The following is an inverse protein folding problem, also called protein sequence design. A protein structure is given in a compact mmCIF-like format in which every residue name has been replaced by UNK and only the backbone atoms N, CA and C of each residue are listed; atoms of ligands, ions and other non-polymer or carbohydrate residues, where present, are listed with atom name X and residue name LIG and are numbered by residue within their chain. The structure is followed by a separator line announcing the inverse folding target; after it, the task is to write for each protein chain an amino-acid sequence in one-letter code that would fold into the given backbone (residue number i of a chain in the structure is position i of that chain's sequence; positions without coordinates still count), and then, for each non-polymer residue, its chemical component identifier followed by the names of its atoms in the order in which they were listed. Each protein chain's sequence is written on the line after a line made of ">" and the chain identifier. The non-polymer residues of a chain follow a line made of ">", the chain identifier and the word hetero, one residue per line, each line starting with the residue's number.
data_IF_240847211791
#
_entry.id   IF_240847211791
#
_cell.length_a   1.000
_cell.length_b   1.000
_cell.length_c   1.000
_cell.angle_alpha   90.00
_cell.angle_beta   90.00
_cell.angle_gamma   90.00
#
_symmetry.space_group_name_H-M   'P 1'
#
loop_
_entity.id
_entity.type
_entity.pdbx_description
1 polymer ?
#
# COMPACT_ATOMS: atom_id res chain seq x y z
N UNK A 1 -32.90 18.40 -31.53
CA UNK A 1 -33.39 18.43 -30.48
C UNK A 1 -32.18 17.37 -29.83
N UNK A 2 -31.29 18.04 -28.90
CA UNK A 2 -29.68 17.22 -28.86
C UNK A 2 -30.38 16.20 -27.72
N UNK A 3 -29.54 14.76 -28.09
CA UNK A 3 -29.48 14.12 -27.09
C UNK A 3 -28.44 13.99 -26.09
N UNK A 4 -28.96 14.27 -24.98
CA UNK A 4 -28.11 14.28 -23.37
C UNK A 4 -27.84 13.15 -23.49
N UNK A 5 -26.77 12.26 -23.88
CA UNK A 5 -26.04 11.42 -22.95
C UNK A 5 -25.78 11.51 -21.46
N UNK A 6 -26.44 11.03 -20.42
CA UNK A 6 -25.76 11.06 -19.03
C UNK A 6 -24.32 10.17 -19.53
N UNK A 7 -23.23 11.25 -18.85
CA UNK A 7 -22.11 11.02 -19.05
C UNK A 7 -21.64 10.68 -17.74
N UNK A 8 -22.38 10.12 -16.23
CA UNK A 8 -21.91 9.79 -15.45
C UNK A 8 -20.80 8.83 -15.39
N UNK A 9 -19.62 9.93 -14.91
CA UNK A 9 -18.20 8.76 -14.91
C UNK A 9 -18.39 7.47 -13.92
N UNK A 10 -17.75 6.33 -14.98
CA UNK A 10 -18.03 5.13 -14.33
C UNK A 10 -16.90 5.57 -13.37
N UNK A 11 -17.27 5.57 -12.31
CA UNK A 11 -16.39 5.58 -10.66
C UNK A 11 -16.19 4.61 -10.33
N UNK A 12 -15.16 3.53 -11.09
CA UNK A 12 -14.41 2.39 -10.54
C UNK A 12 -14.44 2.27 -8.61
N UNK A 13 -15.09 1.68 -7.94
CA UNK A 13 -15.38 1.75 -6.59
C UNK A 13 -13.84 0.89 -6.47
N UNK A 14 -12.84 1.62 -5.44
CA UNK A 14 -11.83 1.43 -5.00
C UNK A 14 -12.16 1.05 -3.95
N UNK A 15 -11.81 -0.41 -3.70
CA UNK A 15 -11.71 -1.15 -1.71
C UNK A 15 -10.54 -1.27 -2.18
N UNK A 16 -10.32 -0.89 -0.22
CA UNK A 16 -9.13 -1.68 0.58
C UNK A 16 -9.41 -2.63 1.66
N UNK A 17 -8.72 -3.22 2.41
CA UNK A 17 -8.81 -3.54 3.01
C UNK A 17 -7.12 -3.86 3.87
N UNK A 18 -6.98 -3.22 5.02
CA UNK A 18 -6.35 -2.97 6.12
C UNK A 18 -6.34 -3.83 7.43
N UNK A 19 -5.20 -4.06 7.17
CA UNK A 19 -4.85 -5.12 8.64
C UNK A 19 -3.67 -5.29 9.19
N UNK A 20 -4.37 -4.77 10.49
CA UNK A 20 -3.20 -3.71 11.97
C UNK A 20 -2.56 -5.29 12.79
N UNK A 21 -1.85 -6.01 13.01
CA UNK A 21 -1.18 -7.13 14.01
C UNK A 21 -0.20 -6.71 14.53
N UNK A 22 -0.69 -6.70 15.75
CA UNK A 22 -0.03 -5.87 17.03
C UNK A 22 -0.03 -6.72 18.21
N UNK A 23 -1.03 -7.42 18.47
CA UNK A 23 -1.26 -7.80 20.20
C UNK A 23 -0.49 -9.23 20.28
N UNK A 24 0.58 -10.19 19.93
CA UNK A 24 0.73 -11.45 19.78
C UNK A 24 1.83 -11.28 21.57
N UNK A 25 1.22 -12.18 21.86
CA UNK A 25 1.50 -12.47 23.38
C UNK A 25 2.73 -12.96 23.59
N UNK A 26 3.88 -13.01 22.42
CA UNK A 26 5.00 -13.04 23.02
C UNK A 26 6.16 -12.07 22.77
N UNK A 27 5.81 -11.78 21.31
CA UNK A 27 6.12 -10.49 20.57
C UNK A 27 5.01 -9.43 19.93
N UNK A 28 5.12 -8.49 20.85
CA UNK A 28 3.96 -7.66 20.10
C UNK A 28 4.71 -6.61 18.83
N UNK A 29 3.93 -6.42 18.10
CA UNK A 29 4.56 -5.25 16.99
C UNK A 29 3.81 -3.96 17.06
N UNK A 30 5.02 -3.63 17.79
CA UNK A 30 4.90 -2.17 17.91
C UNK A 30 4.49 -1.06 17.14
N UNK A 31 4.59 -1.40 15.87
CA UNK A 31 4.11 -0.43 14.77
C UNK A 31 2.89 -0.58 14.21
N UNK A 32 2.57 -2.20 14.11
CA UNK A 32 1.44 -2.28 13.59
C UNK A 32 0.17 -1.72 13.77
N UNK A 33 -0.48 -0.98 14.57
CA UNK A 33 -1.85 -0.08 14.76
C UNK A 33 -1.82 1.29 14.36
N UNK A 34 -0.02 1.92 14.12
CA UNK A 34 -0.20 2.93 13.79
C UNK A 34 -0.07 2.72 11.94
N UNK A 35 0.52 1.56 11.74
CA UNK A 35 0.50 1.52 10.37
C UNK A 35 -0.55 1.00 10.05
N UNK A 36 -1.34 0.82 10.52
CA UNK A 36 -3.10 0.41 9.55
C UNK A 36 -3.87 1.64 9.75
N UNK A 37 -3.24 2.52 11.04
CA UNK A 37 -4.54 3.54 10.98
C UNK A 37 -4.03 4.98 10.03
N UNK A 38 -2.47 4.66 9.99
CA UNK A 38 -1.95 5.75 9.17
C UNK A 38 -1.94 5.82 7.18
N UNK A 39 -2.27 3.82 6.96
CA UNK A 39 -2.87 3.65 5.66
C UNK A 39 -3.95 3.69 5.41
N UNK A 40 -4.80 3.45 6.35
CA UNK A 40 -6.34 4.10 6.10
C UNK A 40 -6.59 5.05 5.98
N UNK A 41 -6.22 5.95 6.87
CA UNK A 41 -6.16 7.49 6.72
C UNK A 41 -5.70 7.78 5.02
N UNK A 42 -4.73 7.44 4.38
CA UNK A 42 -4.25 7.92 2.86
C UNK A 42 -5.02 7.31 2.01
N UNK A 43 -5.53 5.80 1.88
CA UNK A 43 -5.95 5.11 1.15
C UNK A 43 -7.62 5.93 0.51
N UNK A 44 -8.03 6.31 2.50
CA UNK A 44 -9.48 7.24 2.29
C UNK A 44 -9.42 8.33 1.33
N UNK A 45 -8.12 9.18 1.45
CA UNK A 45 -7.71 10.63 1.22
C UNK A 45 -8.08 10.23 -0.35
N UNK A 46 -7.32 9.56 -0.99
CA UNK A 46 -7.34 8.70 -2.50
C UNK A 46 -8.46 8.45 -2.79
N UNK A 47 -9.42 8.08 -2.24
CA UNK A 47 -10.49 7.60 -2.90
C UNK A 47 -10.93 6.13 -2.59
N UNK A 48 -10.53 5.55 -1.76
CA UNK A 48 -10.90 4.08 -1.75
C UNK A 48 -11.70 4.16 -0.38
N UNK A 49 -12.87 3.04 -0.46
CA UNK A 49 -13.57 2.19 0.77
C UNK A 49 -12.58 1.21 1.52
N UNK A 50 -12.43 1.84 2.76
CA UNK A 50 -11.37 0.88 3.38
C UNK A 50 -11.75 0.40 4.71
N UNK A 51 -12.25 -0.87 4.67
CA UNK A 51 -12.64 -1.75 5.95
C UNK A 51 -11.08 -1.73 6.46
N UNK A 52 -10.96 -1.91 7.97
CA UNK A 52 -10.34 -1.57 8.65
C UNK A 52 -9.99 -2.37 10.08
N UNK A 53 -9.43 -3.40 10.09
CA UNK A 53 -9.36 -4.65 10.91
C UNK A 53 -7.93 -4.41 12.24
N UNK A 54 -7.73 -5.00 13.30
CA UNK A 54 -6.56 -5.46 13.81
C UNK A 54 -7.11 -6.37 14.64
N UNK A 55 -5.65 -6.89 14.40
CA UNK A 55 -5.40 -8.24 15.18
C UNK A 55 -6.34 -9.75 14.90
N UNK A 56 -6.42 -9.79 13.31
CA UNK A 56 -7.17 -10.36 12.27
C UNK A 56 -6.52 -12.03 11.61
N UNK A 57 -6.69 -12.79 11.71
CA UNK A 57 -5.80 -13.73 11.16
C UNK A 57 -6.90 -14.08 9.74
N UNK A 58 -5.89 -14.00 8.27
CA UNK A 58 -7.04 -13.62 7.12
C UNK A 58 -6.04 -15.00 6.36
N UNK A 59 -6.42 -15.47 5.60
CA UNK A 59 -5.73 -16.59 4.41
C UNK A 59 -6.19 -15.61 3.46
N UNK A 60 -5.33 -14.93 2.62
CA UNK A 60 -5.64 -14.14 0.88
C UNK A 60 -4.96 -15.60 0.01
N UNK A 61 -5.94 -15.80 -0.77
CA UNK A 61 -5.62 -16.22 -2.34
C UNK A 61 -5.09 -14.75 -3.16
N UNK A 62 -4.06 -14.45 -4.14
CA UNK A 62 -4.28 -14.00 -4.98
C UNK A 62 -4.14 -14.45 -6.08
N UNK A 63 -5.46 -14.55 -6.93
CA UNK A 63 -5.69 -14.72 -8.36
C UNK A 63 -4.79 -14.44 -9.23
N UNK A 64 -4.68 -14.55 -10.56
CA UNK A 64 -4.05 -14.12 -11.68
C UNK A 64 -4.46 -12.78 -11.89
N UNK A 65 -3.41 -11.93 -12.39
CA UNK A 65 -3.42 -10.43 -12.34
C UNK A 65 -2.98 -10.02 -10.93
N UNK A 66 -3.06 -10.15 -9.68
CA UNK A 66 -2.52 -9.81 -8.48
C UNK A 66 -1.64 -9.15 -8.81
N UNK A 67 -1.01 -8.87 -7.53
CA UNK A 67 0.51 -8.17 -6.93
C UNK A 67 0.46 -8.45 -5.38
N UNK A 68 1.23 -9.13 -4.90
CA UNK A 68 1.63 -8.83 -3.72
C UNK A 68 3.09 -8.41 -3.00
N UNK A 69 2.48 -6.99 -2.65
CA UNK A 69 3.72 -6.59 -2.54
C UNK A 69 3.82 -7.16 -0.77
N UNK A 70 5.48 -7.54 -0.54
CA UNK A 70 5.90 -7.80 0.94
C UNK A 70 6.77 -6.70 0.61
N UNK A 71 6.42 -6.32 2.74
CA UNK A 71 7.62 -5.44 3.49
C UNK A 71 9.39 -5.78 3.44
N UNK A 72 9.20 -7.30 3.19
CA UNK A 72 10.46 -7.67 3.28
C UNK A 72 10.78 -9.09 2.31
N UNK A 73 11.78 -9.36 1.96
CA UNK A 73 12.03 -10.55 1.01
C UNK A 73 12.46 -12.02 2.39
N UNK A 74 12.22 -12.88 1.82
CA UNK A 74 12.62 -14.20 2.82
C UNK A 74 13.98 -14.12 2.93
N UNK A 75 15.04 -14.66 4.22
CA UNK A 75 15.88 -14.25 4.28
C UNK A 75 16.76 -12.95 4.30
N UNK A 76 15.83 -11.75 4.22
CA UNK A 76 16.06 -10.44 4.83
C UNK A 76 15.12 -10.00 5.94
N UNK A 77 15.77 -9.13 7.05
CA UNK A 77 15.08 -8.81 8.36
C UNK A 77 14.48 -7.43 7.98
N UNK A 78 13.05 -7.26 8.05
CA UNK A 78 12.77 -6.26 8.45
C UNK A 78 13.00 -5.34 9.52
N UNK A 79 13.63 -4.12 9.34
CA UNK A 79 13.99 -3.46 10.37
C UNK A 79 13.18 -3.35 11.67
N UNK A 80 13.67 -4.40 12.75
CA UNK A 80 13.01 -3.85 13.83
C UNK A 80 13.07 -2.89 14.76
N UNK A 81 14.12 -1.96 14.28
CA UNK A 81 15.27 -1.32 15.04
C UNK A 81 14.97 0.61 14.87
N UNK A 82 13.91 1.07 14.40
CA UNK A 82 13.89 2.42 13.89
C UNK A 82 12.66 2.75 15.49
N UNK A 83 12.99 2.20 17.40
CA UNK A 83 12.27 2.30 17.89
C UNK A 83 11.60 3.80 18.12
N UNK A 84 12.42 4.94 17.46
CA UNK A 84 11.85 6.49 17.95
C UNK A 84 10.83 6.60 16.72
N UNK A 85 10.63 6.24 15.36
CA UNK A 85 10.22 5.96 14.52
C UNK A 85 8.40 5.56 14.62
N UNK A 86 7.14 6.41 14.45
CA UNK A 86 6.02 6.22 14.65
C UNK A 86 5.67 4.39 14.03
N UNK A 87 5.92 4.64 12.61
CA UNK A 87 5.77 3.44 11.53
C UNK A 87 7.08 2.33 11.27
N UNK A 88 6.44 1.37 11.22
CA UNK A 88 7.77 0.80 9.96
C UNK A 88 8.52 1.43 9.07
N UNK A 89 9.45 0.74 8.41
CA UNK A 89 9.89 1.20 7.80
C UNK A 89 9.46 1.30 6.35
N UNK A 90 9.02 0.37 5.98
CA UNK A 90 8.35 0.14 4.76
C UNK A 90 6.87 1.09 4.75
N UNK A 91 6.30 1.08 5.92
CA UNK A 91 5.58 1.89 5.54
C UNK A 91 5.37 3.28 5.75
N UNK A 92 6.57 4.07 6.30
CA UNK A 92 6.96 5.06 5.74
C UNK A 92 7.45 5.65 4.73
N UNK A 93 7.60 4.75 4.11
CA UNK A 93 7.90 4.76 2.40
C UNK A 93 6.84 4.82 1.82
N UNK A 94 6.01 3.31 2.30
CA UNK A 94 4.91 3.19 1.32
C UNK A 94 3.44 4.74 1.49
N UNK A 95 3.57 5.27 2.60
CA UNK A 95 3.09 6.53 2.73
C UNK A 95 3.36 7.83 2.27
N UNK A 96 4.82 7.48 1.80
CA UNK A 96 5.32 8.99 1.02
C UNK A 96 4.83 8.54 -0.53
N UNK A 97 5.20 7.63 -0.75
CA UNK A 97 4.99 7.41 -2.26
C UNK A 97 3.35 7.08 -2.70
N UNK A 98 2.52 7.12 -1.78
CA UNK A 98 0.92 5.90 -2.62
C UNK A 98 0.14 6.89 -2.82
N UNK A 99 0.39 8.18 -2.93
CA UNK A 99 -0.60 9.28 -2.45
C UNK A 99 0.01 9.97 -4.06
N UNK A 100 1.11 9.86 -4.12
CA UNK A 100 1.10 10.52 -5.87
C UNK A 100 0.34 10.35 -7.18
N UNK A 101 -0.12 11.64 -7.08
CA UNK A 101 -1.00 11.60 -8.39
C UNK A 101 -0.46 11.44 -9.54
N UNK A 102 -0.97 10.48 -10.65
CA UNK A 102 -0.64 10.03 -12.02
C UNK A 102 0.85 9.29 -11.63
N UNK A 103 1.17 8.50 -11.04
CA UNK A 103 2.58 7.80 -10.88
C UNK A 103 2.12 6.21 -11.06
N UNK A 104 2.25 5.77 -11.80
CA UNK A 104 2.13 4.37 -12.12
C UNK A 104 2.49 3.45 -10.86
N UNK A 105 1.64 1.99 -10.21
CA UNK A 105 1.80 1.86 -9.31
C UNK A 105 3.19 0.76 -9.37
N UNK A 106 3.43 0.10 -10.51
CA UNK A 106 5.09 -0.75 -10.12
C UNK A 106 6.43 1.12 -9.67
N UNK A 107 6.19 1.68 -10.48
CA UNK A 107 7.11 2.85 -10.30
C UNK A 107 7.00 3.32 -8.80
N UNK A 108 5.70 3.00 -8.39
CA UNK A 108 5.89 3.63 -6.64
C UNK A 108 6.19 2.52 -5.96
N UNK A 109 6.27 1.23 -6.50
CA UNK A 109 6.85 0.06 -5.60
C UNK A 109 8.57 0.15 -5.64
N UNK A 110 9.00 0.50 -6.69
CA UNK A 110 9.98 0.68 -7.00
C UNK A 110 10.78 1.73 -6.50
N UNK A 111 10.17 2.36 -6.09
CA UNK A 111 10.63 4.07 -5.38
C UNK A 111 10.74 3.26 -3.92
N UNK A 112 9.67 2.98 -3.38
CA UNK A 112 9.54 2.77 -2.07
C UNK A 112 10.48 1.30 -1.67
N UNK A 113 10.95 0.41 -2.52
CA UNK A 113 12.02 -0.89 -2.35
C UNK A 113 13.52 0.10 -2.81
N UNK A 114 13.71 0.81 -3.26
CA UNK A 114 15.37 1.54 -2.71
C UNK A 114 15.41 2.58 -1.78
N UNK A 115 14.32 3.10 -1.59
CA UNK A 115 14.57 3.92 -0.51
C UNK A 115 14.35 3.37 1.01
N UNK A 116 13.56 2.45 1.09
CA UNK A 116 13.60 0.93 2.00
C UNK A 116 15.28 0.00 2.19
N UNK A 117 15.43 0.08 1.42
CA UNK A 117 17.21 -1.10 0.75
C UNK A 117 17.79 0.31 1.04
N UNK A 118 18.07 1.68 1.14
CA UNK A 118 18.90 2.61 1.20
C UNK A 118 18.75 2.92 2.62
N UNK A 119 18.05 3.47 3.61
CA UNK A 119 18.00 4.00 4.13
C UNK A 119 17.90 2.51 5.63
N UNK A 120 17.74 1.42 5.03
CA UNK A 120 18.29 -0.13 6.03
C UNK A 120 19.45 -0.38 5.74
N UNK A 121 20.53 0.65 4.95
CA UNK A 121 21.76 0.11 4.73
C UNK A 121 21.66 -1.58 4.40
N UNK A 122 21.05 -1.57 3.49
CA UNK A 122 20.70 -3.32 2.68
C UNK A 122 20.29 -4.23 3.77
N UNK A 123 19.72 -3.77 4.55
CA UNK A 123 19.19 -4.69 6.02
C UNK A 123 17.97 -5.47 5.89
N UNK A 124 16.93 -4.49 5.04
CA UNK A 124 15.58 -4.54 4.66
C UNK A 124 15.78 -4.47 3.01
N UNK A 125 14.92 -5.54 2.22
CA UNK A 125 14.79 -5.77 1.20
C UNK A 125 13.39 -5.93 0.43
N UNK A 126 11.78 -4.59 0.34
CA UNK A 126 10.82 -5.46 -0.16
C UNK A 126 11.05 -6.44 -1.17
N UNK A 127 9.66 -6.93 -1.61
CA UNK A 127 9.74 -7.86 -2.55
C UNK A 127 8.70 -8.07 -3.45
N UNK A 128 8.46 -8.08 -4.74
CA UNK A 128 7.15 -8.30 -5.16
C UNK A 128 6.76 -9.73 -5.54
N UNK A 129 5.88 -10.06 -5.57
CA UNK A 129 5.01 -11.82 -6.14
C UNK A 129 3.64 -11.40 -6.85
N UNK A 130 3.91 -12.01 -8.46
CA UNK A 130 2.95 -12.18 -9.11
C UNK A 130 3.05 -10.51 -10.11
N UNK A 131 2.21 -10.36 -10.86
CA UNK A 131 1.99 -9.26 -11.81
C UNK A 131 0.73 -8.67 -12.21
N UNK A 132 0.61 -7.43 -12.61
CA UNK A 132 -0.65 -6.76 -12.81
C UNK A 132 -1.07 -7.29 -14.48
N UNK A 133 -2.19 -8.30 -14.61
CA UNK A 133 -2.69 -8.70 -16.46
C UNK A 133 -3.47 -7.55 -17.08
N UNK A 134 -2.51 -6.39 -16.91
CA UNK A 134 -3.43 -4.91 -17.48
C UNK A 134 -2.99 -4.61 -18.79
N UNK A 135 -3.16 -3.93 -19.55
CA UNK A 135 -2.47 -3.08 -21.19
C UNK A 135 -2.30 -1.34 -20.30
N UNK A 136 -3.18 -1.23 -19.50
CA UNK A 136 -3.45 0.37 -19.33
C UNK A 136 -2.36 0.34 -17.74
N UNK A 137 -1.75 1.33 -17.88
CA UNK A 137 -1.25 1.96 -16.68
C UNK A 137 -1.96 1.85 -14.84
N UNK A 138 -1.67 0.97 -13.98
CA UNK A 138 -2.55 1.69 -12.71
C UNK A 138 -1.93 2.54 -12.17
N UNK A 139 -2.73 3.87 -12.37
CA UNK A 139 -2.56 4.49 -10.61
C UNK A 139 -3.86 4.67 -9.57
N UNK A 140 -2.61 4.59 -8.55
CA UNK A 140 -3.91 4.79 -6.93
C UNK A 140 -4.30 5.99 -6.92
N UNK A 141 -3.85 7.08 -6.88
CA UNK A 141 -4.59 8.52 -6.49
C UNK A 141 -4.75 9.15 -8.42
N UNK A 142 -5.49 9.81 -8.78
CA UNK A 142 -5.99 10.49 -9.92
C UNK A 142 -5.94 11.61 -9.59
N UNK A 143 -4.56 11.78 -10.73
CA UNK A 143 -3.81 13.64 -10.55
C UNK A 143 -5.50 14.49 -10.45
N UNK A 144 -5.45 15.91 -9.82
CA UNK A 144 -6.65 16.55 -9.66
C UNK A 144 -6.72 16.74 -11.01
N UNK A 145 -8.06 17.61 -11.12
CA UNK A 145 -8.56 17.67 -13.16
C UNK A 145 -8.60 18.93 -13.54
N UNK A 146 -7.23 19.35 -13.20
CA UNK A 146 -7.37 21.00 -13.04
C UNK A 146 -5.58 21.22 -13.17
N UNK A 147 -5.54 20.51 -14.35
CA UNK A 147 -4.07 21.44 -15.68
C UNK A 147 -4.63 21.39 -16.60
#
# INVERSE_FOLDING_TARGET
>A
MSNSKNNSPNIRRKLALVIGNQNYVKRPLRHSENDANDLHAVLTDIGFTVDRELNLLVKMTAPGGSIIQFACAPGYRAADGYDQERNGLYTKYLLKHIARPKVEINLIFRRITRDVFEESKAKQKPYIKGDLMTEEPIYLSAGDSND
#
